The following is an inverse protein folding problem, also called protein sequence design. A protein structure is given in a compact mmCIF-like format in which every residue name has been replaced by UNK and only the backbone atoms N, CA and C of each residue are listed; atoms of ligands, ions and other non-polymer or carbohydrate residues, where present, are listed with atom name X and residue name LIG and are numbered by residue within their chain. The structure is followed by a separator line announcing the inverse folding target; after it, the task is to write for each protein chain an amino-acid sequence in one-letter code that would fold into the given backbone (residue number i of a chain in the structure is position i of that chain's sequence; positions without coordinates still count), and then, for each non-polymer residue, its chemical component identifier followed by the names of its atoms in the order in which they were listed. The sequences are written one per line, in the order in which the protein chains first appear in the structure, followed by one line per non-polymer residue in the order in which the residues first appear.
data_IF_853387724285
#
_entry.id   IF_853387724285
#
_cell.length_a   1.000
_cell.length_b   1.000
_cell.length_c   1.000
_cell.angle_alpha   90.00
_cell.angle_beta   90.00
_cell.angle_gamma   90.00
#
_symmetry.space_group_name_H-M   'P 1'
#
loop_
_entity.id
_entity.type
_entity.pdbx_description
1 polymer ?
#
# COMPACT_ATOMS: atom_id res chain seq x y z
N UNK A 1 7.93 -16.09 11.04
CA UNK A 1 7.76 -17.37 10.00
C UNK A 1 8.22 -16.40 8.81
N UNK A 2 6.69 -16.12 8.27
CA UNK A 2 6.92 -15.54 7.04
C UNK A 2 8.26 -14.45 6.29
N UNK A 3 7.77 -13.18 7.27
CA UNK A 3 8.79 -12.12 7.43
C UNK A 3 10.46 -12.64 7.60
N UNK A 4 10.69 -13.50 8.06
CA UNK A 4 12.35 -14.33 7.92
C UNK A 4 12.31 -14.79 6.72
N UNK A 5 11.44 -15.74 6.08
CA UNK A 5 11.56 -16.27 4.72
C UNK A 5 11.42 -15.43 3.80
N UNK A 6 10.84 -14.53 3.62
CA UNK A 6 10.92 -12.91 2.85
C UNK A 6 12.54 -12.43 2.94
N UNK A 7 12.92 -12.05 3.92
CA UNK A 7 14.37 -11.45 4.34
C UNK A 7 15.22 -12.43 3.34
N UNK A 8 15.10 -13.34 4.06
CA UNK A 8 16.35 -14.37 3.76
C UNK A 8 16.12 -14.87 2.05
N UNK A 9 15.34 -14.28 1.76
CA UNK A 9 15.13 -14.93 -0.10
C UNK A 9 15.28 -13.84 -1.06
N UNK A 10 15.37 -12.78 -0.73
CA UNK A 10 14.81 -11.49 -1.77
C UNK A 10 16.25 -11.37 -2.21
N UNK A 11 17.41 -11.70 -1.04
CA UNK A 11 19.32 -11.23 -2.36
C UNK A 11 19.20 -12.42 -3.46
N UNK A 12 18.52 -13.53 -3.63
CA UNK A 12 18.55 -14.92 -3.89
C UNK A 12 17.42 -14.47 -5.38
N UNK A 13 16.85 -13.50 -5.38
CA UNK A 13 15.50 -13.05 -6.59
C UNK A 13 15.65 -11.90 -6.97
N UNK A 14 17.11 -11.21 -6.58
CA UNK A 14 17.30 -9.70 -7.71
C UNK A 14 18.84 -9.64 -7.64
N UNK A 15 19.46 -9.01 -8.66
CA UNK A 15 20.42 -8.29 -9.04
C UNK A 15 21.07 -7.10 -8.38
N UNK A 16 19.86 -6.51 -7.77
CA UNK A 16 19.93 -5.11 -7.06
C UNK A 16 20.67 -5.38 -5.69
N UNK A 17 21.46 -3.90 -5.25
CA UNK A 17 21.75 -3.84 -4.02
C UNK A 17 20.05 -3.76 -2.93
N UNK A 18 20.52 -4.91 -1.68
CA UNK A 18 19.26 -4.74 -1.42
C UNK A 18 19.31 -4.44 0.40
N UNK A 19 18.90 -3.33 0.66
CA UNK A 19 18.74 -2.33 2.21
C UNK A 19 17.70 -3.62 2.64
N UNK A 20 17.63 -4.06 3.86
CA UNK A 20 16.35 -4.84 4.43
C UNK A 20 15.65 -3.86 5.86
N UNK A 21 15.16 -3.19 5.52
CA UNK A 21 14.52 -2.04 6.63
C UNK A 21 13.40 -3.14 7.90
N UNK A 22 13.73 -3.57 8.45
CA UNK A 22 13.37 -4.73 9.63
C UNK A 22 12.38 -3.45 11.09
N UNK A 23 11.64 -3.62 10.99
CA UNK A 23 10.52 -2.63 11.77
C UNK A 23 9.97 -3.68 12.79
N UNK A 24 9.78 -3.75 14.02
CA UNK A 24 9.50 -4.33 15.25
C UNK A 24 8.90 -3.48 16.57
N UNK A 25 8.08 -3.93 17.26
CA UNK A 25 7.57 -2.89 18.17
C UNK A 25 8.39 -2.20 18.92
N UNK A 26 9.54 -2.55 19.46
CA UNK A 26 10.42 -1.69 20.42
C UNK A 26 11.55 -0.30 19.20
N UNK A 27 11.60 -1.22 17.92
CA UNK A 27 12.11 -0.08 17.04
C UNK A 27 11.58 0.44 16.47
N UNK A 28 9.96 0.32 16.44
CA UNK A 28 9.20 1.50 15.64
C UNK A 28 8.96 2.49 17.22
N UNK A 29 8.41 1.99 18.19
CA UNK A 29 8.76 3.18 19.32
C UNK A 29 9.93 3.90 19.61
N UNK A 30 10.70 3.44 19.34
CA UNK A 30 11.97 4.72 18.83
C UNK A 30 12.03 5.60 17.87
N UNK A 31 11.30 5.62 17.38
CA UNK A 31 11.20 5.78 15.75
C UNK A 31 10.76 7.51 16.33
N UNK A 32 10.90 9.03 15.61
CA UNK A 32 10.81 9.95 15.91
C UNK A 32 9.52 10.52 15.39
N UNK A 33 8.68 9.94 14.51
CA UNK A 33 7.40 10.40 14.35
C UNK A 33 6.13 8.83 14.97
N UNK A 34 6.85 8.10 15.65
CA UNK A 34 5.58 7.31 17.08
C UNK A 34 4.53 8.37 17.55
N UNK A 35 5.04 9.51 17.84
CA UNK A 35 4.66 10.37 18.92
C UNK A 35 3.39 10.73 17.97
N UNK A 36 3.18 10.46 16.66
CA UNK A 36 1.85 11.37 16.10
C UNK A 36 0.91 10.20 16.10
N UNK A 37 1.27 8.88 16.43
CA UNK A 37 0.44 7.29 16.42
C UNK A 37 0.10 6.70 17.67
N UNK A 38 1.15 7.21 19.01
CA UNK A 38 1.17 6.03 20.11
C UNK A 38 -0.13 6.86 20.65
N UNK A 39 -0.87 7.45 20.32
CA UNK A 39 -2.47 7.92 21.24
C UNK A 39 -3.59 7.92 20.00
N UNK A 40 -2.97 7.22 18.86
CA UNK A 40 -4.45 6.55 18.48
C UNK A 40 -5.68 5.50 19.12
N UNK A 41 -6.84 5.40 18.99
CA UNK A 41 -7.46 4.60 19.46
C UNK A 41 -7.38 3.57 19.24
N UNK A 42 -7.57 2.47 20.04
CA UNK A 42 -7.61 0.79 18.95
C UNK A 42 -8.92 0.40 19.27
N UNK A 43 -9.77 0.44 18.18
CA UNK A 43 -10.97 0.32 17.77
C UNK A 43 -11.17 -0.84 17.56
N UNK A 44 -11.24 -1.70 18.36
CA UNK A 44 -12.31 -3.12 17.90
C UNK A 44 -13.56 -3.32 17.23
N UNK A 45 -13.18 -4.07 16.05
CA UNK A 45 -14.71 -3.91 15.47
C UNK A 45 -14.54 -5.43 14.84
N UNK A 46 -15.72 -6.02 15.36
CA UNK A 46 -15.73 -7.37 14.38
C UNK A 46 -15.49 -7.56 13.05
N UNK A 47 -14.32 -8.11 12.73
CA UNK A 47 -13.95 -8.28 11.54
C UNK A 47 -13.04 -7.11 10.72
N UNK A 48 -13.52 -6.15 11.62
CA UNK A 48 -12.20 -5.08 11.31
C UNK A 48 -10.66 -5.29 11.12
N UNK A 49 -9.95 -4.41 10.74
CA UNK A 49 -8.63 -3.70 11.29
C UNK A 49 -8.43 -3.31 12.20
N UNK A 50 -7.58 -3.20 12.90
CA UNK A 50 -7.36 -2.44 14.08
C UNK A 50 -6.48 -0.79 13.53
N UNK A 51 -7.30 0.36 13.46
CA UNK A 51 -6.36 1.57 13.19
C UNK A 51 -5.17 1.96 14.10
N UNK A 52 -5.36 1.88 15.58
CA UNK A 52 -3.71 2.04 15.61
C UNK A 52 -2.90 0.63 14.94
N UNK A 53 -2.61 -0.63 14.82
CA UNK A 53 -1.78 -1.01 14.17
C UNK A 53 -1.54 -1.04 12.80
N UNK A 54 -2.31 -0.26 12.24
CA UNK A 54 -2.41 -0.25 10.58
C UNK A 54 -1.91 1.01 10.08
N UNK A 55 -1.94 2.03 11.43
CA UNK A 55 -1.50 3.36 11.18
C UNK A 55 0.35 3.38 10.91
N UNK A 56 0.90 2.23 11.57
CA UNK A 56 2.08 1.95 10.93
C UNK A 56 2.57 2.10 9.72
N UNK A 57 1.70 1.13 9.02
CA UNK A 57 3.21 1.06 8.03
C UNK A 57 2.90 2.24 6.55
N UNK A 58 2.10 3.70 6.70
CA UNK A 58 2.12 4.25 6.47
C UNK A 58 3.62 5.60 6.43
N UNK A 59 3.98 5.37 8.25
CA UNK A 59 5.02 6.01 9.01
C UNK A 59 6.31 5.24 8.74
N UNK A 60 6.29 3.94 8.79
CA UNK A 60 7.51 2.93 8.23
C UNK A 60 7.51 3.38 6.80
N UNK A 61 6.61 3.01 5.97
CA UNK A 61 7.16 3.26 4.47
C UNK A 61 7.78 4.60 4.24
N UNK A 62 7.46 5.60 4.99
CA UNK A 62 7.62 7.03 4.96
C UNK A 62 9.20 7.33 5.32
N UNK A 63 9.38 6.48 6.45
CA UNK A 63 10.74 7.07 7.54
C UNK A 63 11.72 6.18 6.05
N UNK A 64 11.58 5.02 5.65
CA UNK A 64 12.40 4.33 4.53
C UNK A 64 12.76 5.26 3.33
N UNK A 65 11.53 6.09 2.64
CA UNK A 65 11.22 6.90 1.75
C UNK A 65 11.96 7.80 1.66
N UNK A 66 11.88 8.35 2.82
CA UNK A 66 12.83 9.68 3.34
C UNK A 66 14.29 9.66 3.28
N UNK A 67 14.94 8.39 3.43
CA UNK A 67 16.20 8.51 3.34
C UNK A 67 16.80 7.61 2.19
N UNK A 68 15.56 7.17 0.93
CA UNK A 68 16.44 7.17 -0.45
C UNK A 68 17.02 8.28 -0.71
N UNK A 69 18.12 7.36 -1.31
CA UNK A 69 18.75 8.60 -2.57
C UNK A 69 18.07 8.34 -4.42
N UNK A 70 18.60 9.54 -5.08
CA UNK A 70 18.41 9.51 -6.29
C UNK A 70 18.19 8.07 -6.97
N UNK A 71 17.60 7.73 -7.63
CA UNK A 71 17.25 6.14 -7.99
C UNK A 71 17.14 4.84 -7.43
N UNK A 72 16.89 5.41 -5.83
CA UNK A 72 17.02 4.13 -5.04
C UNK A 72 15.05 3.72 -5.68
N UNK A 73 14.44 2.27 -4.83
CA UNK A 73 13.34 2.14 -4.80
C UNK A 73 12.71 1.83 -3.28
N UNK A 74 11.61 2.03 -2.91
CA UNK A 74 11.34 1.61 -1.69
C UNK A 74 10.01 -0.05 -2.03
N UNK A 75 10.53 -0.85 -1.68
CA UNK A 75 9.47 -2.19 -2.11
C UNK A 75 9.05 -2.15 -0.84
N UNK A 76 7.55 -2.76 -0.43
CA UNK A 76 6.95 -2.53 0.72
C UNK A 76 6.19 -4.20 0.26
N UNK A 77 5.60 -4.98 1.32
CA UNK A 77 5.67 -5.96 1.49
C UNK A 77 4.66 -6.67 2.66
N UNK A 78 3.51 -7.08 2.71
CA UNK A 78 2.90 -7.74 4.00
C UNK A 78 3.88 -8.81 4.20
N UNK A 79 4.02 -9.01 5.48
CA UNK A 79 4.19 -10.66 5.85
C UNK A 79 2.55 -11.78 6.66
N UNK A 80 2.17 -11.28 5.29
CA UNK A 80 0.92 -12.47 5.48
C UNK A 80 1.15 -13.63 6.18
N UNK A 81 0.21 -14.19 6.75
CA UNK A 81 0.14 -15.95 7.71
C UNK A 81 -0.09 -16.65 5.88
N UNK A 82 -0.85 -15.98 5.48
CA UNK A 82 -1.68 -16.60 4.10
C UNK A 82 -0.88 -17.23 2.86
N UNK A 83 0.23 -15.86 3.04
CA UNK A 83 1.39 -16.67 2.06
C UNK A 83 2.85 -16.82 3.19
N UNK A 84 2.99 -18.14 3.30
CA UNK A 84 4.15 -18.19 4.56
C UNK A 84 5.64 -18.89 3.73
N UNK A 85 5.62 -18.07 2.27
CA UNK A 85 6.72 -18.23 1.72
C UNK A 85 7.67 -16.87 1.27
N UNK A 86 8.67 -16.91 0.98
CA UNK A 86 9.88 -15.92 0.41
C UNK A 86 9.28 -15.21 -0.53
N UNK A 87 10.12 -14.97 -1.14
CA UNK A 87 10.49 -14.68 -2.70
C UNK A 87 10.96 -15.89 -3.44
N UNK A 88 10.30 -16.33 -4.74
CA UNK A 88 11.00 -17.33 -5.41
C UNK A 88 10.42 -16.92 -6.89
N UNK A 89 10.40 -16.16 -6.83
CA UNK A 89 10.54 -15.10 -8.70
C UNK A 89 11.44 -14.16 -8.42
N UNK A 90 12.15 -13.63 -9.85
CA UNK A 90 12.75 -12.39 -9.61
C UNK A 90 11.98 -10.98 -9.43
N UNK A 91 12.53 -10.31 -8.64
CA UNK A 91 12.22 -8.48 -8.98
C UNK A 91 12.61 -7.55 -10.27
N UNK A 92 14.02 -7.81 -10.38
CA UNK A 92 14.62 -6.69 -11.17
C UNK A 92 13.50 -5.86 -11.99
N UNK A 93 12.74 -7.17 -12.92
CA UNK A 93 12.09 -6.67 -14.17
C UNK A 93 10.78 -5.21 -13.43
N UNK A 94 10.10 -5.84 -12.06
CA UNK A 94 9.14 -4.72 -11.27
C UNK A 94 10.05 -3.63 -11.30
N UNK A 95 11.28 -4.01 -10.86
CA UNK A 95 12.08 -2.38 -10.15
C UNK A 95 11.91 -1.39 -11.52
N UNK A 96 12.53 -1.87 -12.52
CA UNK A 96 13.17 -1.37 -13.82
C UNK A 96 11.05 -0.66 -14.41
N UNK A 97 10.41 -1.22 -14.65
CA UNK A 97 9.42 -0.81 -14.69
C UNK A 97 9.02 0.46 -13.72
N UNK A 98 8.98 0.26 -12.62
CA UNK A 98 9.03 1.27 -11.36
C UNK A 98 9.47 2.58 -11.33
N UNK A 99 11.71 2.32 -12.38
CA UNK A 99 11.84 3.50 -12.18
C UNK A 99 11.36 4.36 -13.61
N UNK A 100 10.85 3.86 -14.43
CA UNK A 100 10.41 4.34 -15.53
C UNK A 100 8.95 4.90 -14.88
N UNK A 101 8.00 4.03 -14.46
CA UNK A 101 6.81 4.55 -13.91
C UNK A 101 6.31 5.82 -12.65
N UNK A 102 7.79 5.44 -12.18
CA UNK A 102 7.32 6.31 -10.74
C UNK A 102 7.73 5.76 -9.84
N UNK A 103 6.18 4.60 -9.74
CA UNK A 103 5.25 4.08 -9.23
C UNK A 103 4.64 2.81 -9.43
N UNK A 104 4.38 1.72 -8.73
CA UNK A 104 2.87 0.44 -8.88
C UNK A 104 2.68 0.58 -7.56
N UNK A 105 1.45 1.36 -7.42
CA UNK A 105 0.22 1.43 -6.29
C UNK A 105 -0.19 0.68 -5.87
N UNK A 106 0.38 -0.52 -5.93
CA UNK A 106 -0.31 -2.00 -5.25
C UNK A 106 -0.89 -2.36 -6.62
N UNK A 107 -2.26 -3.62 -6.43
CA UNK A 107 -2.99 -3.80 -7.10
C UNK A 107 -4.51 -4.30 -7.09
N UNK A 108 -4.97 -4.35 -7.97
CA UNK A 108 -6.32 -4.47 -7.89
C UNK A 108 -7.20 -5.87 -9.00
N UNK A 109 -8.01 -6.03 -8.29
CA UNK A 109 -8.74 -7.12 -8.72
C UNK A 109 -10.18 -7.07 -9.05
N UNK A 110 -10.46 -7.98 -10.38
CA UNK A 110 -12.10 -7.29 -11.09
C UNK A 110 -12.99 -7.28 -9.94
N UNK A 111 -13.23 -8.45 -9.08
CA UNK A 111 -14.15 -8.68 -8.45
C UNK A 111 -14.48 -7.98 -7.23
N UNK A 112 -13.72 -6.83 -6.84
CA UNK A 112 -13.65 -5.80 -5.68
C UNK A 112 -13.92 -4.56 -5.64
N UNK A 113 -15.17 -4.01 -5.66
CA UNK A 113 -14.93 -2.80 -5.59
C UNK A 113 -15.09 -1.87 -4.78
N UNK A 114 -15.03 -0.99 -4.56
CA UNK A 114 -14.84 0.29 -3.34
C UNK A 114 -15.68 -0.08 -2.54
N UNK A 115 -17.41 -0.31 -2.81
CA UNK A 115 -18.07 -0.74 -2.31
C UNK A 115 -18.68 -1.72 -1.82
N UNK A 116 -17.42 -2.67 -2.35
CA UNK A 116 -18.17 -4.45 -1.52
C UNK A 116 -17.28 -4.29 -0.54
N UNK A 117 -18.20 -4.82 0.56
CA UNK A 117 -17.43 -5.53 1.30
C UNK A 117 -17.27 -4.54 2.75
N UNK A 118 -17.67 -3.13 2.75
CA UNK A 118 -17.68 -1.95 2.91
C UNK A 118 -16.31 -2.10 3.02
N UNK A 119 -15.68 -2.08 2.24
CA UNK A 119 -13.74 -1.74 1.61
C UNK A 119 -13.83 -0.45 1.65
N UNK A 120 -14.15 0.05 1.12
CA UNK A 120 -13.47 2.21 0.93
C UNK A 120 -15.12 3.18 1.04
N UNK A 121 -16.14 2.58 0.80
CA UNK A 121 -17.74 3.17 0.88
C UNK A 121 -17.80 3.89 1.58
N UNK A 122 -17.11 4.68 2.62
CA UNK A 122 -17.97 6.07 3.04
C UNK A 122 -17.07 6.99 2.56
N UNK A 123 -18.06 7.93 1.90
CA UNK A 123 -18.08 9.04 1.51
C UNK A 123 -17.60 10.34 2.09
N UNK A 124 -17.74 10.06 3.51
CA UNK A 124 -17.16 10.96 4.49
C UNK A 124 -15.78 11.02 4.37
N UNK A 125 -15.41 10.01 4.55
CA UNK A 125 -13.64 10.06 4.48
C UNK A 125 -13.23 10.57 2.82
N UNK A 126 -14.03 10.49 2.07
CA UNK A 126 -13.55 10.39 0.34
C UNK A 126 -13.54 11.86 0.60
N UNK A 127 -14.60 13.05 1.11
CA UNK A 127 -14.72 14.30 0.90
C UNK A 127 -13.52 14.72 2.11
N UNK A 128 -12.69 14.19 2.73
CA UNK A 128 -12.06 14.90 3.19
C UNK A 128 -10.57 15.03 2.69
N UNK A 129 -10.66 13.49 1.86
CA UNK A 129 -9.36 13.58 1.10
C UNK A 129 -9.15 13.81 0.33
N UNK A 130 -10.31 14.13 -1.05
CA UNK A 130 -10.66 14.33 -2.17
C UNK A 130 -12.25 15.48 -2.06
N UNK A 131 -11.60 17.12 -1.15
CA UNK A 131 -12.93 17.90 -1.50
C UNK A 131 -13.35 18.24 -2.43
N UNK A 132 -14.90 18.94 -2.50
CA UNK A 132 -15.49 19.44 -4.09
C UNK A 132 -15.67 18.93 -5.35
N UNK A 133 -15.59 16.78 -4.47
CA UNK A 133 -15.34 16.02 -6.06
C UNK A 133 -16.73 15.04 -5.81
N UNK A 134 -17.02 14.73 -6.87
CA UNK A 134 -18.07 13.92 -7.18
C UNK A 134 -17.41 12.50 -6.69
N UNK A 135 -17.04 12.46 -5.45
CA UNK A 135 -16.95 10.94 -4.69
C UNK A 135 -17.46 10.03 -5.15
N UNK A 136 -18.98 9.59 -5.42
CA UNK A 136 -20.19 8.95 -5.53
C UNK A 136 -19.13 8.05 -6.89
N UNK A 137 -18.84 8.40 -7.76
CA UNK A 137 -17.91 8.09 -8.85
C UNK A 137 -17.33 6.79 -8.44
N UNK A 138 -16.46 6.99 -7.69
CA UNK A 138 -15.43 6.01 -6.76
C UNK A 138 -15.43 5.08 -6.64
N UNK A 139 -17.54 5.00 -6.14
CA UNK A 139 -17.69 3.65 -5.45
C UNK A 139 -18.07 2.33 -5.99
N UNK A 140 -18.37 2.91 -6.95
CA UNK A 140 -18.23 1.38 -8.09
C UNK A 140 -17.01 0.80 -8.69
N UNK A 141 -15.52 1.50 -8.65
CA UNK A 141 -14.55 0.92 -9.43
C UNK A 141 -13.55 0.00 -8.52
N UNK A 142 -12.34 -0.30 -8.97
CA UNK A 142 -11.87 -1.80 -8.52
C UNK A 142 -11.14 -1.15 -7.17
N UNK A 143 -11.60 -1.98 -6.20
CA UNK A 143 -10.66 -1.70 -4.83
C UNK A 143 -9.20 -1.96 -4.97
N UNK A 144 -8.16 -1.11 -4.59
CA UNK A 144 -6.90 -1.31 -4.27
C UNK A 144 -6.27 -1.56 -3.26
N UNK A 145 -5.53 -2.50 -2.95
CA UNK A 145 -4.72 -3.40 -2.34
C UNK A 145 -3.20 -2.35 -1.87
N UNK A 146 -3.14 -2.55 -1.23
CA UNK A 146 -1.23 -2.16 -0.48
C UNK A 146 -0.96 -3.16 0.10
N UNK A 147 -1.20 -3.93 -0.11
CA UNK A 147 -0.21 -5.52 0.61
C UNK A 147 0.85 -5.40 -0.11
N UNK A 148 1.20 -4.89 -1.54
CA UNK A 148 2.86 -4.98 -1.79
C UNK A 148 2.29 -3.22 -2.51
N UNK A 149 3.53 -2.90 -2.91
CA UNK A 149 3.92 -1.97 -3.58
C UNK A 149 4.88 -1.35 -3.94
N UNK A 150 5.22 -0.55 -4.79
CA UNK A 150 7.29 -0.09 -5.00
C UNK A 150 6.73 1.12 -5.96
N UNK A 151 8.12 2.02 -5.27
CA UNK A 151 7.88 3.67 -5.72
C UNK A 151 9.42 3.85 -5.66
N UNK A 152 9.94 5.03 -6.49
CA UNK A 152 10.97 5.57 -6.39
C UNK A 152 10.51 6.89 -5.49
N UNK A 153 11.63 8.06 -5.56
CA UNK A 153 11.41 9.34 -5.06
C UNK A 153 11.10 10.00 -6.28
N UNK A 154 9.76 10.58 -6.18
CA UNK A 154 9.22 11.90 -7.58
C UNK A 154 8.32 12.66 -6.32
N UNK A 155 7.99 13.98 -7.22
CA UNK A 155 7.57 15.11 -6.25
C UNK A 155 5.97 14.65 -5.79
N UNK A 156 5.54 13.59 -7.14
CA UNK A 156 4.05 13.30 -7.00
C UNK A 156 3.81 12.12 -5.52
N UNK A 157 5.20 11.10 -5.94
CA UNK A 157 5.26 10.15 -4.75
C UNK A 157 5.43 10.60 -3.44
N UNK A 158 6.14 11.66 -3.37
CA UNK A 158 6.29 12.41 -2.10
C UNK A 158 5.05 13.02 -1.51
N UNK A 159 4.58 13.70 -2.07
CA UNK A 159 3.14 14.15 -1.68
C UNK A 159 1.83 12.95 -1.63
N UNK A 160 1.77 11.85 -2.44
CA UNK A 160 1.23 11.28 -1.73
C UNK A 160 1.27 10.44 -0.84
N UNK A 161 2.64 9.86 -0.29
CA UNK A 161 3.29 9.62 0.86
C UNK A 161 2.69 10.98 2.22
N UNK A 162 3.24 11.45 1.67
CA UNK A 162 3.06 12.81 3.47
C UNK A 162 1.29 12.79 3.34
N UNK A 163 0.47 13.10 2.22
CA UNK A 163 -0.92 12.84 2.66
C UNK A 163 -1.41 11.63 3.36
N UNK A 164 -1.02 10.38 2.63
CA UNK A 164 -1.26 8.96 3.60
C UNK A 164 -0.88 9.34 4.85
N UNK A 165 0.06 9.60 5.38
CA UNK A 165 0.65 9.60 6.54
C UNK A 165 0.07 10.64 7.68
N UNK A 166 -0.46 12.06 6.37
CA UNK A 166 -1.19 13.16 7.31
C UNK A 166 -2.95 12.46 7.65
N UNK A 167 -2.97 11.70 6.79
CA UNK A 167 -4.52 11.24 6.36
C UNK A 167 -4.41 10.55 7.68
N UNK A 168 -4.03 9.40 7.65
CA UNK A 168 -4.02 8.14 8.76
C UNK A 168 -4.29 8.99 10.15
N UNK A 169 -3.53 10.08 10.68
CA UNK A 169 -3.85 10.74 11.99
C UNK A 169 -5.27 11.47 11.68
N UNK A 170 -5.30 12.34 10.39
CA UNK A 170 -6.43 13.25 10.73
C UNK A 170 -7.64 13.11 11.67
N UNK A 171 -8.04 14.36 12.06
CA UNK A 171 -9.19 14.46 12.95
C UNK A 171 -9.38 15.78 12.67
N UNK A 172 -10.87 16.09 12.83
CA UNK A 172 -11.82 17.44 12.84
C UNK A 172 -12.86 16.99 13.90
N UNK A 173 -13.42 18.93 14.22
CA UNK A 173 -14.26 18.56 14.82
C UNK A 173 -15.92 17.43 14.38
N UNK A 174 -15.75 17.55 13.46
CA UNK A 174 -16.80 16.64 12.71
C UNK A 174 -16.50 15.09 12.97
N UNK A 175 -14.72 14.59 13.23
CA UNK A 175 -14.91 13.38 13.40
C UNK A 175 -14.35 12.98 14.90
N UNK A 176 -15.27 11.93 15.31
CA UNK A 176 -15.02 11.43 16.51
C UNK A 176 -13.65 10.76 16.80
N UNK A 177 -13.03 10.39 15.66
CA UNK A 177 -11.96 9.42 15.61
C UNK A 177 -10.80 9.67 14.43
N UNK A 178 -9.86 9.39 14.30
CA UNK A 178 -9.21 9.30 13.46
C UNK A 178 -9.55 8.68 11.71
N UNK A 179 -9.76 9.43 10.79
CA UNK A 179 -9.67 9.27 9.33
C UNK A 179 -9.86 7.23 8.93
N UNK A 180 -8.39 6.92 9.65
CA UNK A 180 -7.63 5.45 9.76
C UNK A 180 -9.19 4.24 10.29
N UNK A 181 -9.72 4.89 11.55
CA UNK A 181 -10.41 4.10 12.06
C UNK A 181 -11.88 3.85 11.12
N UNK A 182 -12.28 4.68 10.14
CA UNK A 182 -13.74 4.64 9.50
C UNK A 182 -13.83 3.65 8.85
N UNK A 183 -13.10 2.98 7.89
CA UNK A 183 -13.34 1.41 6.79
C UNK A 183 -12.76 0.62 7.71
N UNK A 184 -13.08 -0.60 7.48
CA UNK A 184 -12.58 -1.98 7.75
C UNK A 184 -10.70 -2.11 7.61
N UNK A 185 -10.88 -1.42 6.29
CA UNK A 185 -9.41 -1.42 5.80
C UNK A 185 -8.74 -1.14 5.86
N UNK A 186 -8.46 -0.42 6.91
CA UNK A 186 -7.95 1.17 7.78
C UNK A 186 -7.12 1.71 6.68
N UNK A 187 -5.59 1.70 7.06
CA UNK A 187 -4.51 2.65 5.98
C UNK A 187 -4.48 1.93 4.64
N UNK A 188 -5.24 0.94 4.24
CA UNK A 188 -5.23 0.74 3.09
C UNK A 188 -6.89 0.79 2.15
N UNK A 189 -7.81 1.71 2.71
CA UNK A 189 -8.73 2.85 2.36
C UNK A 189 -8.58 4.31 1.75
N UNK A 190 -7.27 4.99 3.13
CA UNK A 190 -6.61 6.06 3.14
C UNK A 190 -5.83 5.94 2.00
N UNK A 191 -5.04 4.98 1.35
CA UNK A 191 -4.22 4.41 0.47
C UNK A 191 -4.55 4.22 -1.16
N UNK A 192 -5.87 3.63 -1.10
CA UNK A 192 -6.79 3.84 -2.18
C UNK A 192 -7.21 4.95 -3.02
N UNK A 193 -7.74 5.46 -1.61
CA UNK A 193 -8.41 7.03 -2.31
C UNK A 193 -7.42 8.10 -2.83
N UNK A 194 -5.83 7.99 -2.13
CA UNK A 194 -4.83 8.94 -2.50
C UNK A 194 -4.88 7.99 -4.37
N UNK A 195 -4.89 6.87 -4.16
CA UNK A 195 -4.23 6.22 -5.78
C UNK A 195 -4.88 6.77 -6.71
N UNK A 196 -6.34 6.71 -6.15
CA UNK A 196 -7.61 7.86 -7.35
C UNK A 196 -7.24 9.08 -7.45
N UNK A 197 -7.28 10.14 -6.54
CA UNK A 197 -6.60 11.26 -6.45
C UNK A 197 -5.52 11.17 -7.19
N UNK A 198 -4.28 10.97 -7.45
CA UNK A 198 -3.38 11.03 -7.89
C UNK A 198 -3.51 10.45 -9.31
N UNK A 199 -3.97 9.85 -9.80
CA UNK A 199 -4.27 8.85 -11.04
C UNK A 199 -3.08 8.13 -11.11
N UNK A 200 -2.65 6.82 -10.15
CA UNK A 200 -1.15 6.11 -10.17
C UNK A 200 -1.69 4.84 -10.85
N UNK A 201 -0.53 4.23 -11.09
CA UNK A 201 -0.47 2.78 -12.07
C UNK A 201 -0.56 1.66 -11.13
N UNK A 202 -1.61 0.70 -11.13
CA UNK A 202 -1.61 -0.13 -10.78
C UNK A 202 -1.70 -1.80 -10.83
N UNK A 203 -1.57 -2.09 -10.37
CA UNK A 203 -1.01 -3.61 -11.06
C UNK A 203 -2.46 -4.63 -11.21
N UNK A 204 -3.15 -4.98 -12.40
CA UNK A 204 -4.17 -5.31 -12.59
C UNK A 204 -3.88 -6.94 -14.02
N UNK A 205 -4.44 -7.97 -13.39
CA UNK A 205 -4.63 -8.82 -14.57
C UNK A 205 -6.36 -9.68 -13.93
N UNK A 206 -6.87 -10.07 -15.33
CA UNK A 206 -8.01 -9.77 -15.66
C UNK A 206 -8.35 -11.45 -14.85
N UNK A 207 -7.58 -12.76 -14.85
CA UNK A 207 -8.08 -13.50 -14.39
C UNK A 207 -7.29 -14.16 -12.99
N UNK A 208 -6.92 -12.91 -12.05
CA UNK A 208 -6.43 -12.91 -10.89
C UNK A 208 -7.36 -12.19 -9.85
N UNK A 209 -8.10 -12.98 -9.09
CA UNK A 209 -8.96 -12.29 -7.94
C UNK A 209 -7.97 -11.43 -7.44
N UNK A 210 -8.91 -10.58 -6.32
CA UNK A 210 -8.28 -9.72 -5.16
C UNK A 210 -7.59 -9.77 -4.29
N UNK A 211 -8.15 -11.14 -3.61
CA UNK A 211 -7.41 -11.66 -2.74
C UNK A 211 -6.05 -12.41 -3.26
N UNK A 212 -5.80 -12.98 -4.55
CA UNK A 212 -4.70 -13.60 -4.73
C UNK A 212 -3.24 -12.61 -5.79
N UNK A 213 -3.87 -11.41 -5.77
CA UNK A 213 -3.19 -10.29 -5.75
C UNK A 213 -1.72 -9.95 -4.71
N UNK A 214 -2.83 -10.36 -3.47
CA UNK A 214 -1.74 -10.08 -2.57
C UNK A 214 -0.28 -10.65 -2.03
N UNK A 215 -0.40 -12.25 -2.94
CA UNK A 215 0.85 -12.92 -3.66
C UNK A 215 1.90 -12.38 -4.21
N UNK A 216 3.14 -11.58 -3.83
CA UNK A 216 3.99 -11.20 -4.56
C UNK A 216 4.49 -12.18 -5.82
N UNK A 217 4.93 -13.15 -5.42
CA UNK A 217 4.91 -14.26 -6.19
C UNK A 217 4.62 -14.06 -7.24
N UNK A 218 3.24 -14.63 -7.24
CA UNK A 218 2.13 -14.98 -8.73
C UNK A 218 2.24 -13.40 -9.74
N UNK A 219 2.09 -12.22 -8.92
CA UNK A 219 2.22 -10.88 -9.64
C UNK A 219 3.86 -11.16 -10.19
N UNK A 220 4.98 -11.10 -9.64
CA UNK A 220 6.49 -11.30 -10.44
C UNK A 220 6.59 -12.43 -11.15
N UNK A 221 5.53 -13.58 -11.68
CA UNK A 221 5.96 -14.82 -12.18
C UNK A 221 5.29 -14.16 -13.91
N UNK A 222 4.12 -13.33 -13.44
CA UNK A 222 3.06 -12.76 -14.74
C UNK A 222 3.77 -11.69 -15.16
N UNK A 223 4.52 -11.03 -14.44
CA UNK A 223 5.70 -9.98 -14.89
C UNK A 223 7.17 -10.51 -16.11
N UNK A 224 7.51 -11.63 -15.00
CA UNK A 224 8.96 -12.23 -15.48
C UNK A 224 8.34 -12.90 -16.64
N UNK A 225 7.38 -13.59 -17.04
CA UNK A 225 6.65 -14.72 -18.09
C UNK A 225 5.91 -13.64 -19.28
N UNK A 226 5.88 -12.35 -19.00
CA UNK A 226 5.32 -11.50 -20.08
C UNK A 226 6.36 -10.32 -20.74
N UNK A 227 6.41 -10.38 -22.18
CA UNK A 227 6.84 -9.76 -23.47
C UNK A 227 6.24 -7.99 -22.98
N UNK A 228 5.04 -8.12 -23.10
CA UNK A 228 4.24 -7.08 -23.12
C UNK A 228 3.94 -6.53 -21.13
N UNK A 229 4.83 -6.27 -20.71
CA UNK A 229 4.33 -5.98 -19.49
C UNK A 229 2.92 -4.48 -19.08
N UNK A 230 3.59 -3.52 -19.96
CA UNK A 230 2.94 -2.53 -19.77
C UNK A 230 0.95 -2.45 -19.79
N UNK A 231 0.58 -3.66 -20.28
CA UNK A 231 -0.91 -4.03 -20.32
C UNK A 231 -1.32 -4.35 -18.87
N UNK A 232 -0.55 -4.86 -17.82
CA UNK A 232 -0.73 -5.22 -16.67
C UNK A 232 -1.07 -3.77 -15.68
N UNK A 233 -0.33 -2.70 -15.96
CA UNK A 233 -0.52 -1.88 -15.28
C UNK A 233 -1.59 -0.42 -15.91
N UNK A 234 -2.88 -0.80 -14.99
CA UNK A 234 -3.89 0.04 -15.46
C UNK A 234 -4.09 1.39 -14.33
N UNK A 235 -4.75 2.26 -14.92
CA UNK A 235 -4.88 3.93 -14.09
C UNK A 235 -6.83 3.95 -14.26
N UNK A 236 -6.74 3.64 -12.24
CA UNK A 236 -7.81 2.74 -11.82
C UNK A 236 -8.82 4.16 -12.04
#
# INVERSE_FOLDING_TARGET
ETKRLIIESVDHYSTNNIIIHNYDLETIKQRPWFYFIKDLPSIKRSGGRDGYYNSWKPFIVKDVYDSMNDQDLTYYVDCSRHYPIGFNQNIDKLCKITLEKGIIAGSAGHETLNNSNQCCDNLHVWNKIIPNNNNEMFLNKMHILNSWFIMKKTEINTQFLNEWTYFTCYRNIELKYPLITYHHTADQSIFNILVYKYKLPVFYHENIGHCKNKNKNLVLEIINNSDETDKYFIYP
#
